data_IF_362232687162
#
_entry.id   IF_362232687162
#
_cell.length_a   1.000
_cell.length_b   1.000
_cell.length_c   1.000
_cell.angle_alpha   90.00
_cell.angle_beta   90.00
_cell.angle_gamma   90.00
#
_symmetry.space_group_name_H-M   'P 1'
#
loop_
_entity.id
_entity.type
_entity.pdbx_description
1 polymer ?
#
# COMPACT_ATOMS: atom_id res chain seq x y z
N UNK A 1 24.92 -33.08 -10.08
CA UNK A 1 23.43 -33.23 -10.41
C UNK A 1 23.20 -32.63 -12.07
N UNK A 2 22.31 -32.91 -12.54
CA UNK A 2 21.87 -32.43 -13.67
C UNK A 2 22.00 -30.55 -13.68
N UNK A 3 21.76 -29.94 -12.65
CA UNK A 3 21.51 -28.39 -12.35
C UNK A 3 22.68 -28.09 -12.58
N UNK A 4 23.71 -28.60 -11.24
CA UNK A 4 25.10 -28.32 -11.30
C UNK A 4 26.07 -27.82 -12.44
N UNK A 5 25.83 -29.29 -13.37
CA UNK A 5 26.20 -29.39 -14.79
C UNK A 5 26.23 -28.25 -15.33
N UNK A 6 24.87 -27.59 -15.62
CA UNK A 6 24.76 -27.06 -16.69
C UNK A 6 24.90 -25.48 -16.20
N UNK A 7 24.84 -25.14 -14.53
CA UNK A 7 25.56 -24.19 -14.19
C UNK A 7 26.60 -23.69 -14.42
N UNK A 8 27.24 -24.67 -14.20
CA UNK A 8 28.86 -24.55 -14.05
C UNK A 8 29.16 -24.40 -15.82
N UNK A 9 28.68 -24.93 -16.57
CA UNK A 9 29.15 -24.53 -18.06
C UNK A 9 28.72 -23.51 -19.03
N UNK A 10 27.29 -22.93 -18.37
CA UNK A 10 26.97 -21.16 -18.25
C UNK A 10 27.88 -20.58 -17.45
N UNK A 11 28.39 -20.63 -16.09
CA UNK A 11 29.17 -19.76 -15.83
C UNK A 11 30.97 -20.38 -16.46
N UNK A 12 31.07 -21.01 -16.66
CA UNK A 12 32.78 -21.37 -17.84
C UNK A 12 32.57 -20.01 -19.24
N UNK A 13 31.02 -20.76 -19.81
CA UNK A 13 30.94 -20.12 -20.87
C UNK A 13 30.52 -18.62 -21.11
N UNK A 14 29.44 -18.01 -20.61
CA UNK A 14 29.19 -16.90 -20.31
C UNK A 14 28.03 -17.09 -19.56
N UNK A 15 28.44 -16.12 -18.28
CA UNK A 15 27.48 -16.00 -17.07
C UNK A 15 26.37 -14.92 -16.85
N UNK A 16 26.59 -14.37 -17.89
CA UNK A 16 24.89 -13.34 -18.02
C UNK A 16 24.04 -14.06 -18.79
N UNK A 17 24.50 -15.10 -19.43
CA UNK A 17 22.88 -16.23 -19.83
C UNK A 17 22.13 -16.64 -18.78
N UNK A 18 22.85 -16.27 -17.17
CA UNK A 18 22.04 -16.97 -16.22
C UNK A 18 21.24 -15.78 -16.04
N UNK A 19 19.82 -15.93 -15.49
CA UNK A 19 19.07 -14.97 -14.96
C UNK A 19 18.47 -15.24 -13.58
N UNK A 20 18.80 -14.81 -12.34
CA UNK A 20 17.86 -15.48 -10.97
C UNK A 20 16.86 -14.33 -10.33
N UNK A 21 15.52 -14.73 -10.31
CA UNK A 21 14.39 -14.05 -9.91
C UNK A 21 14.54 -15.11 -8.66
N UNK A 22 13.97 -13.89 -7.93
CA UNK A 22 13.91 -14.41 -6.54
C UNK A 22 12.09 -13.75 -5.65
N UNK A 23 11.72 -15.33 -4.92
CA UNK A 23 10.71 -14.36 -4.30
C UNK A 23 11.10 -12.98 -3.07
N UNK A 24 10.09 -12.95 -2.20
CA UNK A 24 9.81 -11.85 -1.10
C UNK A 24 10.26 -13.11 -0.09
N UNK A 25 11.78 -13.13 0.48
CA UNK A 25 12.34 -14.16 1.43
C UNK A 25 13.50 -13.21 2.49
N UNK A 26 13.69 -14.29 3.24
CA UNK A 26 14.76 -13.49 4.24
C UNK A 26 16.08 -13.38 3.90
N UNK A 27 15.98 -14.64 2.98
CA UNK A 27 17.33 -15.26 2.63
C UNK A 27 18.01 -14.47 1.44
N UNK A 28 17.58 -13.19 0.81
CA UNK A 28 17.77 -12.27 -0.55
C UNK A 28 18.99 -11.90 -0.24
N UNK A 29 19.62 -11.41 0.97
CA UNK A 29 21.43 -11.14 0.82
C UNK A 29 21.93 -12.35 0.15
N UNK A 30 21.63 -13.47 0.66
CA UNK A 30 22.43 -14.69 0.12
C UNK A 30 22.03 -15.16 -1.57
N UNK A 31 21.07 -15.16 -2.04
CA UNK A 31 20.73 -14.98 -3.62
C UNK A 31 21.70 -13.84 -3.97
N UNK A 32 21.22 -12.86 -3.52
CA UNK A 32 22.42 -11.63 -4.69
C UNK A 32 23.63 -11.92 -4.19
N UNK A 33 24.01 -12.32 -3.20
CA UNK A 33 25.64 -13.11 -3.00
C UNK A 33 25.94 -14.24 -3.77
N UNK A 34 24.83 -14.95 -3.85
CA UNK A 34 25.28 -16.41 -5.37
C UNK A 34 25.42 -15.67 -6.65
N UNK A 35 24.02 -14.69 -6.90
CA UNK A 35 24.10 -14.20 -8.14
C UNK A 35 25.71 -13.37 -8.74
N UNK A 36 25.94 -12.41 -7.94
CA UNK A 36 27.44 -11.89 -7.78
C UNK A 36 28.78 -12.90 -8.10
N UNK A 37 28.40 -14.00 -6.98
CA UNK A 37 29.75 -14.67 -7.43
C UNK A 37 29.43 -15.66 -8.43
N UNK A 38 28.31 -15.98 -8.67
CA UNK A 38 28.38 -16.77 -10.23
C UNK A 38 28.61 -15.83 -11.34
N UNK A 39 28.37 -14.51 -11.17
CA UNK A 39 29.03 -13.92 -12.00
C UNK A 39 28.33 -13.22 -12.94
N UNK A 40 26.88 -13.26 -12.89
CA UNK A 40 25.67 -12.59 -13.59
C UNK A 40 25.30 -11.38 -12.88
N UNK A 41 25.11 -10.26 -13.86
CA UNK A 41 23.76 -9.13 -13.32
C UNK A 41 22.76 -9.24 -13.49
N UNK A 42 22.30 -10.27 -14.37
CA UNK A 42 20.87 -10.52 -14.04
C UNK A 42 19.91 -11.22 -12.88
N UNK A 43 20.37 -10.50 -11.76
CA UNK A 43 19.42 -10.82 -10.48
C UNK A 43 18.16 -9.74 -10.34
N UNK A 44 17.07 -10.07 -10.28
CA UNK A 44 15.94 -9.30 -9.66
C UNK A 44 15.46 -10.29 -8.82
N UNK A 45 14.69 -9.32 -7.29
CA UNK A 45 13.94 -9.95 -6.04
C UNK A 45 12.66 -9.16 -6.69
N UNK A 46 11.84 -9.89 -6.07
CA UNK A 46 10.46 -9.14 -6.04
C UNK A 46 10.01 -8.49 -5.24
N UNK A 47 10.86 -8.18 -3.91
CA UNK A 47 10.85 -6.87 -3.26
C UNK A 47 11.21 -5.45 -3.82
N UNK A 48 11.72 -5.26 -5.01
CA UNK A 48 12.39 -4.53 -5.92
C UNK A 48 10.81 -3.98 -6.53
N UNK A 49 9.90 -5.04 -7.16
CA UNK A 49 8.58 -5.01 -7.91
C UNK A 49 7.49 -4.59 -6.77
N UNK A 50 7.41 -4.58 -5.91
CA UNK A 50 6.14 -5.11 -4.98
C UNK A 50 6.29 -3.76 -3.75
N UNK A 51 7.06 -4.56 -2.52
CA UNK A 51 7.41 -3.69 -1.24
C UNK A 51 7.86 -2.65 -1.46
N UNK A 52 8.83 -2.19 -2.28
CA UNK A 52 9.36 -0.57 -2.56
C UNK A 52 8.81 0.04 -2.65
N UNK A 53 7.39 -0.01 -3.93
CA UNK A 53 6.39 0.61 -4.32
C UNK A 53 5.50 1.54 -2.86
N UNK A 54 5.04 0.19 -2.31
CA UNK A 54 4.30 0.21 -1.26
C UNK A 54 4.97 0.89 -0.20
N UNK A 55 6.29 0.33 -0.04
CA UNK A 55 6.52 1.53 1.56
C UNK A 55 7.06 3.05 0.89
N UNK A 56 7.36 2.97 -0.15
CA UNK A 56 7.34 4.45 -0.54
C UNK A 56 6.31 5.33 -0.94
N UNK A 57 5.00 4.77 -1.25
CA UNK A 57 3.55 5.48 -1.12
C UNK A 57 3.53 5.65 0.37
N UNK A 58 3.27 4.88 1.62
CA UNK A 58 3.72 5.12 2.81
C UNK A 58 4.18 5.72 3.51
N UNK A 59 5.52 5.68 3.22
CA UNK A 59 6.61 6.92 3.65
C UNK A 59 5.99 8.65 3.03
N UNK A 60 5.39 8.65 2.18
CA UNK A 60 5.27 9.65 1.30
C UNK A 60 3.70 10.41 1.96
N UNK A 61 2.90 9.14 2.32
CA UNK A 61 1.62 9.89 3.00
C UNK A 61 1.43 9.64 4.49
N UNK A 62 2.29 9.19 5.21
CA UNK A 62 2.27 8.90 6.53
C UNK A 62 3.65 9.15 7.25
N UNK A 63 4.61 9.30 6.63
CA UNK A 63 5.86 9.37 7.31
C UNK A 63 6.42 8.19 7.84
N UNK A 64 6.20 7.08 7.43
CA UNK A 64 6.51 5.36 7.97
C UNK A 64 6.14 4.24 6.92
N UNK A 65 6.80 3.34 7.09
CA UNK A 65 6.65 2.19 6.59
C UNK A 65 5.42 1.26 6.51
N UNK A 66 4.53 0.63 6.24
CA UNK A 66 3.63 -0.28 6.35
C UNK A 66 3.90 -1.66 7.36
N UNK A 67 5.19 -2.11 7.62
CA UNK A 67 5.40 -2.83 8.76
C UNK A 67 5.14 -2.46 9.77
N UNK A 68 4.95 -1.21 10.09
CA UNK A 68 4.63 -1.08 11.80
C UNK A 68 3.52 -0.67 12.17
N UNK A 69 2.14 -1.37 11.24
CA UNK A 69 0.84 -1.36 11.22
C UNK A 69 0.06 -2.42 11.96
N UNK A 70 1.14 -3.41 12.19
CA UNK A 70 0.91 -4.65 12.70
C UNK A 70 -0.46 -5.34 12.11
N UNK A 71 -1.53 -5.97 12.61
CA UNK A 71 -2.70 -6.71 11.97
C UNK A 71 -3.70 -6.01 12.22
N UNK A 72 -5.18 -5.78 11.57
CA UNK A 72 -6.43 -5.62 11.97
C UNK A 72 -6.58 -5.59 13.18
N UNK A 73 -7.36 -4.82 13.57
CA UNK A 73 -8.56 -5.22 15.18
C UNK A 73 -9.95 -5.27 14.94
N UNK A 74 -9.34 -6.88 14.67
CA UNK A 74 -10.89 -7.11 14.73
C UNK A 74 -11.88 -7.48 15.95
N UNK A 75 -11.18 -7.31 16.66
CA UNK A 75 -12.26 -7.34 18.08
C UNK A 75 -13.14 -5.98 18.26
N UNK A 76 -12.39 -5.10 17.77
CA UNK A 76 -12.97 -3.49 17.75
C UNK A 76 -13.16 -3.35 16.70
N UNK A 77 -13.15 -3.79 15.77
CA UNK A 77 -13.98 -2.93 14.45
C UNK A 77 -15.20 -4.31 14.58
N UNK A 78 -16.13 -3.03 13.29
CA UNK A 78 -17.48 -3.66 12.83
C UNK A 78 -18.07 -3.63 11.51
N UNK A 79 -16.86 -3.14 10.71
CA UNK A 79 -16.98 -3.55 9.56
C UNK A 79 -15.14 -4.03 8.97
N UNK A 80 -15.09 -4.88 8.42
CA UNK A 80 -13.81 -5.23 7.59
C UNK A 80 -14.22 -5.08 6.00
N UNK A 81 -13.12 -4.66 5.56
CA UNK A 81 -13.36 -4.07 3.65
C UNK A 81 -12.13 -5.47 3.53
N UNK A 82 -12.01 -5.82 2.54
CA UNK A 82 -10.74 -6.71 1.71
C UNK A 82 -10.89 -6.53 0.39
N UNK A 83 -9.89 -5.51 0.27
CA UNK A 83 -9.88 -5.57 -1.37
C UNK A 83 -8.70 -6.28 -1.97
N UNK A 84 -8.89 -7.12 -3.03
CA UNK A 84 -7.76 -7.46 -3.91
C UNK A 84 -7.25 -9.03 -3.86
N UNK A 85 -7.65 -9.79 -2.05
CA UNK A 85 -7.07 -10.68 -1.90
C UNK A 85 -7.71 -12.13 -2.45
N UNK A 86 -6.96 -12.86 -3.07
CA UNK A 86 -7.34 -13.54 -3.63
C UNK A 86 -7.10 -15.61 -3.19
N UNK A 87 -6.49 -15.32 -2.38
CA UNK A 87 -6.30 -16.76 -1.38
C UNK A 87 -7.05 -17.48 -1.29
N UNK A 88 -7.33 -18.87 -2.11
CA UNK A 88 -8.68 -19.84 -1.78
C UNK A 88 -8.90 -20.59 -0.77
N UNK A 89 -8.47 -21.82 -0.69
CA UNK A 89 -8.38 -22.84 -0.99
C UNK A 89 -7.96 -23.44 0.45
N UNK A 90 -7.11 -22.60 1.39
CA UNK A 90 -6.36 -23.06 2.50
C UNK A 90 -7.08 -22.22 3.73
N UNK A 91 -7.00 -22.92 4.52
CA UNK A 91 -7.34 -22.53 6.08
C UNK A 91 -5.98 -21.45 6.55
N UNK A 92 -6.25 -20.21 6.58
CA UNK A 92 -5.12 -19.83 7.33
C UNK A 92 -6.00 -19.37 8.96
N UNK A 93 -4.85 -18.01 9.19
CA UNK A 93 -5.17 -17.71 10.55
C UNK A 93 -6.06 -16.33 10.40
N UNK A 94 -5.59 -15.29 9.39
CA UNK A 94 -7.24 -14.68 8.80
C UNK A 94 -8.66 -14.97 9.10
N UNK A 95 -8.35 -16.04 8.13
CA UNK A 95 -9.87 -16.70 7.70
C UNK A 95 -10.75 -17.58 8.83
N UNK A 96 -9.83 -17.64 9.66
CA UNK A 96 -10.24 -17.63 11.32
C UNK A 96 -10.52 -16.84 12.34
N UNK A 97 -9.90 -16.06 12.18
CA UNK A 97 -10.19 -14.36 12.82
C UNK A 97 -11.47 -13.68 11.85
N UNK A 98 -11.37 -13.80 10.95
CA UNK A 98 -12.79 -13.46 10.15
C UNK A 98 -13.61 -14.57 10.54
N UNK A 99 -13.66 -15.22 10.72
CA UNK A 99 -15.22 -16.07 11.05
C UNK A 99 -15.60 -15.89 12.56
N UNK A 100 -14.29 -15.34 13.11
CA UNK A 100 -15.07 -15.19 14.63
C UNK A 100 -15.34 -13.98 14.73
N UNK A 101 -14.96 -13.16 14.01
CA UNK A 101 -14.91 -11.49 13.95
C UNK A 101 -16.82 -11.61 13.34
N UNK A 102 -17.01 -12.34 12.40
CA UNK A 102 -18.70 -12.45 11.69
C UNK A 102 -19.57 -13.02 13.10
N UNK A 103 -18.41 -14.00 13.56
CA UNK A 103 -20.28 -14.42 14.59
C UNK A 103 -19.96 -13.78 15.86
N UNK A 104 -19.15 -12.56 16.05
CA UNK A 104 -19.45 -11.48 16.92
C UNK A 104 -20.23 -10.41 16.38
N UNK A 105 -20.76 -10.93 15.16
CA UNK A 105 -21.58 -9.45 15.04
C UNK A 105 -20.77 -8.61 14.02
N UNK A 106 -19.38 -9.12 13.32
CA UNK A 106 -18.90 -7.83 12.78
C UNK A 106 -19.47 -8.64 11.23
N UNK A 107 -19.43 -7.39 10.46
CA UNK A 107 -19.83 -7.22 8.91
C UNK A 107 -18.71 -7.36 8.14
N UNK A 108 -18.07 -8.49 7.05
CA UNK A 108 -17.12 -8.61 5.86
C UNK A 108 -17.67 -8.17 4.42
N UNK A 109 -16.81 -7.27 4.22
CA UNK A 109 -16.82 -6.82 2.52
C UNK A 109 -16.15 -7.53 1.60
N UNK A 110 -16.19 -8.03 0.86
CA UNK A 110 -14.81 -8.42 -0.23
C UNK A 110 -15.21 -7.76 -1.39
N UNK A 111 -14.01 -6.60 -1.87
CA UNK A 111 -13.68 -6.56 -3.20
C UNK A 111 -12.93 -7.08 -3.68
N UNK A 112 -13.42 -8.18 -4.77
CA UNK A 112 -12.86 -8.69 -5.73
C UNK A 112 -13.12 -9.13 -7.44
N UNK A 113 -12.52 -9.08 -8.50
CA UNK A 113 -13.08 -9.22 -9.87
C UNK A 113 -13.61 -10.71 -9.82
N UNK A 114 -12.92 -11.83 -9.20
CA UNK A 114 -13.40 -13.59 -9.12
C UNK A 114 -13.82 -13.24 -7.44
N UNK A 115 -15.00 -14.21 -7.57
CA UNK A 115 -15.59 -15.13 -6.29
C UNK A 115 -14.75 -16.09 -5.90
N UNK A 116 -13.68 -15.52 -4.96
CA UNK A 116 -13.19 -17.17 -4.61
C UNK A 116 -12.52 -16.72 -2.83
N UNK A 117 -11.85 -18.16 -2.38
CA UNK A 117 -11.50 -17.69 -0.84
C UNK A 117 -11.97 -16.89 -0.31
N UNK A 118 -11.82 -15.23 0.24
CA UNK A 118 -12.35 -14.62 1.40
C UNK A 118 -13.33 -13.99 0.65
N UNK A 119 -13.46 -14.07 -0.37
CA UNK A 119 -14.84 -13.70 -1.63
C UNK A 119 -16.43 -14.94 -1.15
N UNK A 120 -15.91 -15.97 -0.99
CA UNK A 120 -16.80 -16.89 -0.78
C UNK A 120 -17.53 -16.91 0.77
N UNK A 121 -16.57 -16.40 1.44
CA UNK A 121 -17.23 -16.36 3.04
C UNK A 121 -17.66 -14.93 3.69
N UNK A 122 -17.67 -13.88 2.46
CA UNK A 122 -17.58 -12.59 2.98
C UNK A 122 -19.43 -12.59 2.77
N UNK A 123 -19.97 -11.48 3.39
CA UNK A 123 -21.55 -11.55 3.65
C UNK A 123 -21.91 -10.84 2.34
N UNK A 124 -21.00 -9.69 1.90
CA UNK A 124 -21.38 -9.58 0.22
C UNK A 124 -20.07 -9.27 0.09
N UNK A 125 -20.50 -9.27 -1.89
CA UNK A 125 -18.99 -9.56 -2.66
C UNK A 125 -19.17 -8.55 -3.84
N UNK A 126 -18.43 -7.49 -3.90
CA UNK A 126 -18.51 -6.67 -4.86
C UNK A 126 -17.40 -7.16 -6.01
N UNK A 127 -18.11 -7.40 -7.10
CA UNK A 127 -16.95 -7.52 -8.25
C UNK A 127 -16.54 -6.27 -8.93
N UNK A 128 -14.96 -6.39 -8.91
CA UNK A 128 -14.53 -4.83 -9.33
C UNK A 128 -14.07 -5.07 -10.79
N UNK A 129 -13.92 -4.07 -11.56
CA UNK A 129 -13.57 -4.45 -12.82
C UNK A 129 -12.23 -4.03 -12.56
N UNK A 130 -11.11 -5.36 -13.24
CA UNK A 130 -9.77 -4.76 -12.82
C UNK A 130 -9.61 -3.42 -13.06
N UNK A 131 -8.26 -3.01 -12.30
CA UNK A 131 -7.92 -1.42 -13.00
C UNK A 131 -8.78 -0.32 -12.42
N UNK A 132 -9.98 -0.50 -11.58
CA UNK A 132 -10.60 0.37 -11.12
C UNK A 132 -10.68 0.60 -9.85
N UNK A 133 -10.00 0.61 -9.27
CA UNK A 133 -10.14 0.18 -7.81
C UNK A 133 -9.89 1.76 -7.14
N UNK A 134 -8.83 2.90 -7.93
CA UNK A 134 -9.12 4.00 -7.33
C UNK A 134 -10.01 4.52 -7.96
N UNK A 135 -10.92 4.33 -8.77
CA UNK A 135 -12.15 5.07 -9.10
C UNK A 135 -13.41 4.57 -7.37
N UNK A 136 -12.79 3.37 -7.20
CA UNK A 136 -14.00 2.86 -6.34
C UNK A 136 -13.62 3.36 -5.37
N UNK A 137 -12.39 3.64 -4.83
CA UNK A 137 -12.03 4.57 -3.57
C UNK A 137 -12.06 6.10 -3.58
N UNK A 138 -12.04 6.55 -4.84
CA UNK A 138 -12.72 8.03 -4.99
C UNK A 138 -14.18 8.21 -4.85
N UNK A 139 -15.00 7.18 -5.34
CA UNK A 139 -16.23 7.60 -5.37
C UNK A 139 -16.85 7.10 -3.72
N UNK A 140 -16.06 6.52 -3.24
CA UNK A 140 -16.35 6.47 -1.39
C UNK A 140 -16.21 7.57 -0.79
N UNK A 141 -15.08 7.89 -0.77
CA UNK A 141 -14.28 9.45 -0.31
C UNK A 141 -15.67 10.28 -0.90
N UNK A 142 -15.91 10.60 -1.81
CA UNK A 142 -16.94 11.48 -3.02
C UNK A 142 -18.04 11.28 -2.21
N UNK A 143 -18.84 10.19 -1.61
CA UNK A 143 -19.95 9.96 -0.76
C UNK A 143 -19.60 10.30 0.91
N UNK A 144 -18.88 9.90 1.27
CA UNK A 144 -18.28 10.38 2.60
C UNK A 144 -18.39 12.12 2.82
N UNK A 145 -17.60 12.49 1.76
CA UNK A 145 -17.65 14.06 2.04
C UNK A 145 -19.43 14.55 1.79
N UNK A 146 -19.33 14.50 0.78
CA UNK A 146 -21.05 14.46 0.50
C UNK A 146 -21.86 14.66 1.52
N UNK A 147 -21.79 13.38 2.05
CA UNK A 147 -23.02 12.61 3.57
C UNK A 147 -22.53 13.49 4.34
N UNK A 148 -21.32 14.34 4.62
CA UNK A 148 -20.49 14.63 5.90
C UNK A 148 -19.88 13.68 6.64
N UNK A 149 -20.22 12.39 6.96
CA UNK A 149 -19.64 10.99 7.69
C UNK A 149 -18.16 11.09 7.66
N UNK A 150 -17.61 11.87 7.90
CA UNK A 150 -15.93 12.13 8.40
C UNK A 150 -15.84 13.08 9.71
N UNK A 151 -14.55 12.65 10.10
CA UNK A 151 -14.18 13.08 11.38
C UNK A 151 -13.36 14.53 11.25
N UNK A 152 -13.66 15.81 10.58
CA UNK A 152 -13.49 16.67 10.43
C UNK A 152 -12.54 17.43 11.57
N UNK A 153 -12.56 16.72 12.95
CA UNK A 153 -11.63 17.09 13.67
C UNK A 153 -10.35 16.38 13.47
N UNK A 154 -10.35 15.40 13.43
CA UNK A 154 -9.10 14.03 12.93
C UNK A 154 -8.53 14.95 11.97
N UNK A 155 -9.06 15.51 10.60
CA UNK A 155 -8.64 15.48 9.08
C UNK A 155 -8.29 16.60 9.69
N UNK A 156 -8.29 17.55 10.21
CA UNK A 156 -8.03 19.31 10.73
C UNK A 156 -6.75 19.19 11.38
N UNK A 157 -6.44 17.89 12.40
CA UNK A 157 -5.34 18.27 13.21
C UNK A 157 -4.22 17.18 12.78
N UNK A 158 -4.63 16.18 12.07
CA UNK A 158 -3.48 15.01 11.63
C UNK A 158 -3.15 14.73 10.18
N UNK A 159 -3.79 15.51 9.42
CA UNK A 159 -4.07 15.11 8.35
C UNK A 159 -3.61 16.71 7.79
N UNK A 160 -3.42 16.44 6.42
CA UNK A 160 -3.07 17.86 5.52
C UNK A 160 -4.47 18.16 4.80
N UNK A 161 -5.55 17.46 4.87
CA UNK A 161 -6.86 18.05 4.26
C UNK A 161 -6.85 19.31 4.28
N UNK A 162 -6.88 20.19 5.42
CA UNK A 162 -6.95 21.58 5.98
C UNK A 162 -6.52 22.81 5.21
N UNK A 163 -5.18 21.94 4.11
CA UNK A 163 -4.37 23.04 3.16
C UNK A 163 -4.72 24.04 2.37
N UNK A 164 -4.59 25.34 2.12
CA UNK A 164 -5.22 25.81 0.95
C UNK A 164 -4.57 25.00 -0.31
N UNK A 165 -4.93 24.62 -1.61
CA UNK A 165 -4.85 24.08 -2.67
C UNK A 165 -5.36 25.46 -4.07
N UNK A 166 -4.23 26.07 -4.16
CA UNK A 166 -3.68 26.53 -5.74
C UNK A 166 -4.74 26.03 -6.52
N UNK A 167 -5.57 26.87 -6.73
CA UNK A 167 -6.77 26.49 -8.33
C UNK A 167 -6.95 27.18 -9.29
N UNK A 168 -5.33 28.25 -9.28
CA UNK A 168 -5.47 29.16 -10.38
C UNK A 168 -4.54 28.35 -11.67
N UNK A 169 -5.54 27.75 -12.70
CA UNK A 169 -4.92 26.84 -14.03
C UNK A 169 -4.12 27.48 -14.92
N UNK A 170 -3.90 28.65 -14.66
CA UNK A 170 -2.96 29.63 -15.40
C UNK A 170 -1.75 29.69 -14.76
N UNK A 171 -1.28 28.82 -13.84
CA UNK A 171 -0.15 28.64 -13.12
C UNK A 171 0.81 27.45 -13.10
N UNK A 172 2.00 27.19 -12.45
CA UNK A 172 2.66 26.25 -13.11
C UNK A 172 2.15 25.00 -11.41
N UNK A 173 2.04 25.62 -10.47
CA UNK A 173 1.80 25.33 -9.50
C UNK A 173 -0.08 24.49 -8.98
N UNK A 174 -1.06 24.54 -10.42
CA UNK A 174 -2.14 24.22 -10.08
C UNK A 174 -2.03 23.25 -9.61
N UNK A 175 -2.85 22.82 -8.51
CA UNK A 175 -3.02 21.37 -6.97
C UNK A 175 -2.36 20.97 -6.78
N UNK A 176 -1.36 22.52 -6.47
CA UNK A 176 -0.22 22.21 -5.64
C UNK A 176 -0.55 23.28 -3.95
N UNK A 177 -0.39 22.49 -2.57
CA UNK A 177 -0.84 23.28 -1.65
C UNK A 177 -0.01 24.59 -1.91
N UNK A 178 -0.29 25.73 -1.37
CA UNK A 178 -0.25 27.21 -0.95
C UNK A 178 0.93 27.03 0.31
N UNK A 179 1.98 27.56 -0.27
CA UNK A 179 2.77 27.26 0.50
C UNK A 179 3.74 28.99 0.79
N UNK A 180 3.42 29.70 1.91
CA UNK A 180 3.98 30.52 2.31
C UNK A 180 5.44 30.38 3.08
N UNK A 181 6.25 31.40 2.81
CA UNK A 181 7.48 31.74 3.43
C UNK A 181 7.17 32.32 4.50
N UNK A 182 7.12 31.54 6.00
CA UNK A 182 6.93 32.38 6.83
C UNK A 182 8.30 32.19 8.05
N UNK A 183 8.60 33.32 8.22
CA UNK A 183 9.82 34.26 9.11
C UNK A 183 10.30 33.01 9.96
N UNK A 184 11.34 32.91 10.49
CA UNK A 184 11.55 31.80 11.13
C UNK A 184 11.29 32.56 12.71
N UNK A 185 11.01 32.84 13.01
CA UNK A 185 11.02 34.19 14.49
C UNK A 185 9.92 34.02 14.81
N UNK A 186 8.72 32.91 14.23
CA UNK A 186 7.41 33.37 14.51
C UNK A 186 6.70 31.90 15.07
N UNK A 187 7.74 31.36 15.52
CA UNK A 187 7.46 30.16 16.60
C UNK A 187 6.25 29.39 16.34
N UNK A 188 5.00 29.64 15.79
CA UNK A 188 3.86 28.44 15.98
C UNK A 188 4.16 27.84 14.69
N UNK A 189 4.67 27.09 13.99
CA UNK A 189 4.52 26.07 12.88
C UNK A 189 5.80 25.45 12.76
N UNK A 190 5.03 24.24 12.21
CA UNK A 190 6.34 23.00 11.79
C UNK A 190 6.87 23.06 10.76
N UNK A 191 8.23 23.68 10.73
CA UNK A 191 9.37 24.09 10.55
C UNK A 191 9.52 23.35 8.78
N UNK A 192 8.89 21.82 8.56
CA UNK A 192 9.32 21.49 7.76
C UNK A 192 8.69 21.35 6.50
N UNK A 193 6.91 21.71 6.89
CA UNK A 193 6.06 21.93 5.79
C UNK A 193 5.62 23.47 5.25
N UNK A 194 5.65 24.62 5.94
CA UNK A 194 5.76 25.98 5.98
C UNK A 194 4.33 26.17 5.37
N UNK A 195 3.19 25.46 5.79
CA UNK A 195 1.73 25.31 5.26
C UNK A 195 0.85 26.43 6.22
N UNK A 196 0.11 26.93 5.30
CA UNK A 196 -0.78 27.84 6.51
C UNK A 196 -2.33 26.93 6.47
N UNK A 197 -3.31 27.28 7.57
CA UNK A 197 -4.20 26.20 7.75
C UNK A 197 -5.17 26.75 7.46
N UNK A 198 -6.38 26.84 6.36
CA UNK A 198 -7.54 27.38 6.12
C UNK A 198 -8.35 26.97 7.43
N UNK A 199 -8.75 27.46 8.50
CA UNK A 199 -9.38 27.22 9.66
C UNK A 199 -10.92 27.35 9.52
N UNK A 200 -11.25 27.98 8.60
CA UNK A 200 -12.53 29.02 7.87
C UNK A 200 -13.36 28.13 7.32
N UNK A 201 -13.22 26.82 6.52
CA UNK A 201 -13.02 26.06 5.39
C UNK A 201 -13.67 24.84 6.52
#
# INVERSE_FOLDING_TARGET
SILEKRLQKIRETDPKKFALFTGRDQMQALTGLFARQFGTPNYAAHGGFCSVNMAAGMIYTIGGSFWEFGGPDLDRAKLFVMIGTAEDHHSNPMKIALSKFKRDGGRFISINPIRTGYSAIADEWMPIKPGTDGALLLALIHELIKTGLYDREFLVRYTNSGELVNLNTAQDEFGMFVRTEVPEEEGCFDPQNKLWWDRAS
#
